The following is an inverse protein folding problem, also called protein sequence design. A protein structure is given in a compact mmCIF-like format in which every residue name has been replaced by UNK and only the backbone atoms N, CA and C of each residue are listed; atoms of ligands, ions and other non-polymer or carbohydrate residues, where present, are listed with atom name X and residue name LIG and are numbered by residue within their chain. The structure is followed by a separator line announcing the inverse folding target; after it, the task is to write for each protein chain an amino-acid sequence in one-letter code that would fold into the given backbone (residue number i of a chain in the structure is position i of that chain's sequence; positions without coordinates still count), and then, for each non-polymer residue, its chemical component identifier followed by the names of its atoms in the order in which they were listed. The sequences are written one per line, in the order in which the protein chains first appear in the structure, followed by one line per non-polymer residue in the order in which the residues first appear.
data_IF_217690380601
#
_entry.id   IF_217690380601
#
_cell.length_a   1.000
_cell.length_b   1.000
_cell.length_c   1.000
_cell.angle_alpha   90.00
_cell.angle_beta   90.00
_cell.angle_gamma   90.00
#
_symmetry.space_group_name_H-M   'P 1'
#
loop_
_entity.id
_entity.type
_entity.pdbx_description
1 polymer ?
#
# COMPACT_ATOMS: atom_id res chain seq x y z
N UNK A 1 10.23 1.18 3.60
CA UNK A 1 10.39 1.86 2.02
C UNK A 1 11.48 1.20 1.38
N UNK A 2 12.44 1.68 1.39
CA UNK A 2 13.94 1.49 0.76
C UNK A 2 13.98 0.32 0.77
N UNK A 3 14.25 -0.01 1.93
CA UNK A 3 14.32 -2.03 1.73
C UNK A 3 13.39 -2.77 0.47
N UNK A 4 12.74 -2.40 0.36
CA UNK A 4 11.68 -2.99 0.08
C UNK A 4 11.16 -2.85 -1.67
N UNK A 5 11.29 -1.54 -2.04
CA UNK A 5 10.92 -0.57 -3.00
C UNK A 5 12.28 0.13 -3.45
N UNK A 6 13.19 0.30 -2.86
CA UNK A 6 14.40 0.69 -3.63
C UNK A 6 14.60 2.48 -3.94
N UNK A 7 14.88 2.12 -5.67
CA UNK A 7 15.52 2.97 -6.12
C UNK A 7 13.93 3.21 -7.16
N UNK A 8 12.80 2.42 -7.01
CA UNK A 8 11.60 2.67 -7.90
C UNK A 8 10.77 3.51 -6.83
N UNK A 9 11.29 4.32 -5.99
CA UNK A 9 10.48 5.83 -5.60
C UNK A 9 10.60 6.65 -5.82
N UNK A 10 9.76 7.21 -6.22
CA UNK A 10 9.40 8.36 -7.23
C UNK A 10 9.56 9.57 -6.10
N UNK A 11 8.68 9.48 -5.20
CA UNK A 11 8.13 10.38 -4.49
C UNK A 11 7.50 10.20 -2.82
N UNK A 12 7.68 10.77 -1.62
CA UNK A 12 7.53 10.62 -0.59
C UNK A 12 6.82 11.85 -0.16
N UNK A 13 5.50 11.91 0.48
CA UNK A 13 4.46 12.70 1.23
C UNK A 13 4.38 11.89 3.07
N UNK A 14 4.26 12.99 3.56
CA UNK A 14 4.10 12.47 4.99
C UNK A 14 2.37 13.72 5.26
N UNK A 15 2.08 12.79 5.92
CA UNK A 15 0.40 13.01 6.34
C UNK A 15 0.24 12.88 7.63
N UNK A 16 0.30 13.45 8.90
CA UNK A 16 -0.36 13.49 10.33
C UNK A 16 -1.43 13.89 10.39
N UNK A 17 -2.33 13.43 11.06
CA UNK A 17 -3.57 13.66 11.32
C UNK A 17 -4.19 13.37 12.85
N UNK A 18 -5.33 13.69 13.06
CA UNK A 18 -5.30 12.99 14.49
C UNK A 18 -6.38 11.48 14.78
N UNK A 19 -6.18 11.25 13.76
CA UNK A 19 -6.86 9.58 13.39
C UNK A 19 -5.55 8.63 12.81
N UNK A 20 -4.06 9.17 12.58
CA UNK A 20 -3.12 8.26 12.12
C UNK A 20 -2.31 9.14 11.12
N UNK A 21 -0.94 8.82 11.21
CA UNK A 21 0.30 8.75 11.05
C UNK A 21 0.20 8.15 9.31
N UNK A 22 0.61 8.98 8.80
CA UNK A 22 0.74 8.00 6.96
C UNK A 22 2.07 8.47 6.22
N UNK A 23 3.24 7.76 6.05
CA UNK A 23 3.89 7.69 4.68
C UNK A 23 3.43 7.24 3.57
N UNK A 24 3.30 8.17 2.92
CA UNK A 24 2.91 7.79 1.34
C UNK A 24 4.02 7.79 0.13
N UNK A 25 4.14 6.84 -0.87
CA UNK A 25 5.19 6.24 -1.84
C UNK A 25 4.42 6.17 -3.34
N UNK A 26 4.97 6.78 -4.22
CA UNK A 26 4.87 6.48 -5.21
C UNK A 26 5.64 5.70 -6.12
N UNK A 27 5.79 4.81 -6.64
CA UNK A 27 6.47 3.53 -6.97
C UNK A 27 6.13 2.98 -8.45
N UNK A 28 7.17 3.64 -9.40
CA UNK A 28 6.39 3.21 -11.08
C UNK A 28 6.48 1.89 -11.17
N UNK A 29 5.75 1.52 -12.08
CA UNK A 29 4.98 0.12 -12.33
C UNK A 29 5.85 0.01 -13.29
N UNK A 30 7.20 -0.63 -13.39
CA UNK A 30 8.16 -1.04 -14.22
C UNK A 30 7.86 -2.15 -15.01
N UNK A 31 6.71 -2.70 -14.28
CA UNK A 31 6.39 -4.49 -15.02
C UNK A 31 5.46 -4.52 -15.81
N UNK A 32 4.38 -3.45 -15.48
CA UNK A 32 3.10 -3.84 -16.27
C UNK A 32 1.97 -4.52 -16.27
N UNK A 33 2.96 -5.49 -15.25
CA UNK A 33 1.82 -6.78 -14.41
C UNK A 33 1.47 -6.54 -13.02
N UNK A 34 0.96 -6.29 -12.60
CA UNK A 34 0.59 -6.35 -11.03
C UNK A 34 0.89 -7.26 -10.43
N UNK A 35 0.37 -8.61 -10.64
CA UNK A 35 0.59 -9.61 -10.00
C UNK A 35 1.73 -10.13 -9.72
N UNK A 36 2.53 -9.92 -10.83
CA UNK A 36 4.29 -10.37 -10.65
C UNK A 36 5.01 -9.20 -10.03
N UNK A 37 4.31 -8.08 -9.64
CA UNK A 37 4.63 -7.22 -8.87
C UNK A 37 4.37 -8.18 -7.12
N UNK A 38 3.44 -8.24 -6.59
CA UNK A 38 2.69 -8.57 -5.03
C UNK A 38 3.57 -9.81 -4.76
N UNK A 39 3.81 -10.60 -6.10
CA UNK A 39 5.09 -11.99 -5.83
C UNK A 39 5.80 -11.47 -5.11
N UNK A 40 6.83 -10.51 -5.92
CA UNK A 40 8.25 -10.35 -5.45
C UNK A 40 8.20 -9.52 -4.79
N UNK A 41 7.11 -8.98 -3.72
CA UNK A 41 7.51 -8.22 -2.54
C UNK A 41 7.41 -8.92 -1.89
N UNK A 42 6.55 -9.53 -1.68
CA UNK A 42 5.72 -10.38 -0.84
C UNK A 42 6.53 -11.30 0.12
N UNK A 43 7.61 -11.62 -0.65
CA UNK A 43 8.28 -12.27 0.45
C UNK A 43 9.99 -11.45 0.94
N UNK A 44 9.89 -10.03 0.77
CA UNK A 44 10.40 -9.01 1.35
C UNK A 44 9.69 -8.54 2.49
N UNK A 45 8.39 -8.18 2.32
CA UNK A 45 7.54 -7.98 3.44
C UNK A 45 7.57 -9.19 4.60
N UNK A 46 7.02 -10.36 4.53
CA UNK A 46 7.54 -11.22 5.29
C UNK A 46 8.78 -11.21 5.70
N UNK A 47 9.76 -10.88 5.57
CA UNK A 47 11.14 -11.01 5.97
C UNK A 47 11.10 -9.65 6.49
N UNK A 48 10.59 -8.82 6.54
CA UNK A 48 10.52 -7.49 7.70
C UNK A 48 9.25 -7.75 8.61
N UNK A 49 8.22 -8.61 8.91
CA UNK A 49 7.41 -9.04 9.76
C UNK A 49 5.72 -8.33 9.28
N UNK A 50 6.05 -7.83 7.96
CA UNK A 50 4.62 -7.75 7.07
C UNK A 50 4.29 -8.83 7.04
N UNK A 51 2.76 -9.16 7.16
CA UNK A 51 2.06 -10.53 6.72
C UNK A 51 0.59 -9.98 6.03
N UNK A 52 0.49 -10.11 4.33
CA UNK A 52 -0.56 -9.89 4.14
C UNK A 52 -2.00 -10.60 4.90
N UNK A 53 -2.71 -9.18 4.89
CA UNK A 53 -4.39 -9.57 5.86
C UNK A 53 -5.54 -10.13 4.62
N UNK A 54 -5.41 -8.85 3.79
CA UNK A 54 -6.64 -8.84 2.90
C UNK A 54 -6.73 -8.08 1.73
N UNK A 55 -7.40 -8.23 0.61
CA UNK A 55 -7.68 -7.39 -0.49
C UNK A 55 -8.73 -6.62 -0.10
N UNK A 56 -8.46 -4.96 0.46
CA UNK A 56 -9.82 -4.11 0.32
C UNK A 56 -10.09 -3.12 -0.58
N UNK A 57 -11.08 -3.61 -1.14
CA UNK A 57 -11.28 -2.81 -2.56
C UNK A 57 -10.20 -3.13 -3.54
N UNK A 58 -9.46 -2.03 -3.93
CA UNK A 58 -8.16 -2.16 -4.83
C UNK A 58 -6.42 -2.47 -4.08
N UNK A 59 -6.76 -2.40 -3.24
CA UNK A 59 -5.62 -2.25 -2.16
C UNK A 59 -5.36 -3.29 -1.63
N UNK A 60 -4.45 -4.00 -1.70
CA UNK A 60 -3.68 -5.16 -0.87
C UNK A 60 -3.45 -4.17 0.95
N UNK A 61 -3.51 -5.08 1.34
CA UNK A 61 -3.70 -4.63 2.81
C UNK A 61 -2.61 -5.73 3.82
N UNK A 62 -1.54 -5.21 4.37
CA UNK A 62 -0.41 -6.13 5.22
C UNK A 62 -0.39 -5.15 6.42
N UNK A 63 -0.44 -6.15 7.69
CA UNK A 63 -0.33 -5.78 8.95
C UNK A 63 1.10 -6.37 9.08
N UNK A 64 1.76 -5.47 9.86
CA UNK A 64 2.63 -5.84 11.14
C UNK A 64 2.45 -6.47 12.53
N UNK A 65 3.46 -6.50 13.25
CA UNK A 65 3.01 -7.14 14.50
C UNK A 65 2.81 -5.65 15.66
N UNK A 66 3.02 -4.19 15.50
CA UNK A 66 2.68 -3.17 16.00
C UNK A 66 1.30 -2.48 15.41
N UNK A 67 0.44 -3.29 14.73
CA UNK A 67 -0.92 -2.72 13.97
C UNK A 67 -0.76 -1.72 13.40
N UNK A 68 0.75 -1.93 12.51
CA UNK A 68 0.81 -0.85 11.71
C UNK A 68 0.05 -1.44 10.46
N UNK A 69 -0.44 -0.57 8.96
CA UNK A 69 -0.76 -1.08 8.56
C UNK A 69 -0.21 -0.54 6.84
N UNK A 70 0.32 -1.21 6.01
CA UNK A 70 0.57 -1.55 4.87
C UNK A 70 -0.42 -1.47 3.47
N UNK A 71 -0.74 -1.08 2.80
CA UNK A 71 -1.96 -0.36 2.02
C UNK A 71 -1.22 -0.26 0.46
N UNK A 72 -0.69 -1.15 -0.35
CA UNK A 72 -0.82 -1.21 -1.74
C UNK A 72 -1.72 -1.43 -2.85
N UNK A 73 -1.78 -0.15 -3.51
CA UNK A 73 -3.02 0.32 -4.56
C UNK A 73 -2.38 0.57 -5.81
N UNK A 74 -2.40 -0.66 -7.27
CA UNK A 74 -1.95 -0.70 -8.07
C UNK A 74 -2.56 0.20 -8.89
N UNK A 75 -1.87 0.40 -9.91
CA UNK A 75 -2.15 1.65 -10.76
C UNK A 75 -3.20 1.39 -11.96
N UNK A 76 -3.97 1.99 -12.26
CA UNK A 76 -5.05 2.27 -13.20
C UNK A 76 -4.41 1.20 -14.90
N UNK A 77 -4.91 0.63 -14.71
CA UNK A 77 -5.28 -0.58 -15.68
C UNK A 77 -5.86 0.06 -17.20
N UNK A 78 -4.62 0.55 -18.05
CA UNK A 78 -5.52 2.27 -19.01
C UNK A 78 -5.69 0.47 -20.16
N UNK A 79 -7.36 0.53 -19.97
CA UNK A 79 -8.23 -0.36 -21.03
C UNK A 79 -9.62 -0.59 -20.58
N UNK A 80 -9.82 -0.80 -19.45
CA UNK A 80 -11.01 -0.73 -18.56
C UNK A 80 -11.65 0.38 -18.34
N UNK A 81 -12.91 0.73 -18.80
CA UNK A 81 -13.72 2.24 -18.44
C UNK A 81 -12.77 3.10 -17.12
N UNK A 82 -12.64 3.68 -17.28
CA UNK A 82 -11.66 5.26 -16.76
C UNK A 82 -12.57 5.21 -15.25
N UNK A 83 -12.39 4.61 -14.12
CA UNK A 83 -12.97 4.72 -13.18
C UNK A 83 -11.91 4.29 -12.16
N UNK A 84 -11.14 5.61 -11.48
CA UNK A 84 -10.26 5.35 -10.94
C UNK A 84 -10.67 4.77 -9.79
N UNK A 85 -10.22 3.72 -8.83
CA UNK A 85 -10.30 2.77 -8.03
C UNK A 85 -9.97 3.11 -7.17
N UNK A 86 -10.74 2.82 -5.61
CA UNK A 86 -9.98 3.18 -4.26
C UNK A 86 -9.45 2.04 -3.53
N UNK A 87 -8.29 2.34 -2.54
CA UNK A 87 -8.19 1.54 -1.56
C UNK A 87 -8.65 1.66 -0.39
N UNK A 88 -8.78 1.15 1.05
CA UNK A 88 -8.70 1.83 2.11
C UNK A 88 -9.05 3.64 2.22
N UNK A 89 -7.25 4.05 1.78
CA UNK A 89 -7.35 5.08 2.26
C UNK A 89 -6.49 5.92 1.31
N UNK A 90 -6.12 5.27 -0.10
CA UNK A 90 -5.28 5.61 -1.24
C UNK A 90 -5.95 5.32 -2.34
N UNK A 91 -6.00 6.60 -3.50
CA UNK A 91 -6.47 6.10 -4.29
C UNK A 91 -5.31 5.32 -5.07
N UNK A 92 -6.10 4.77 -6.71
CA UNK A 92 -5.42 4.20 -8.12
C UNK A 92 -4.57 5.88 -8.42
N UNK A 93 -3.48 5.41 -9.29
CA UNK A 93 -3.07 6.41 -9.80
C UNK A 93 -2.65 6.19 -11.36
N UNK A 94 -2.47 6.53 -12.25
CA UNK A 94 -2.14 5.88 -13.46
C UNK A 94 -0.57 6.02 -13.35
N UNK A 95 -0.15 4.57 -14.09
CA UNK A 95 1.43 3.99 -14.03
C UNK A 95 2.16 4.06 -12.56
N UNK A 96 1.59 4.52 -11.43
CA UNK A 96 2.09 3.91 -10.59
C UNK A 96 1.60 2.90 -9.72
N UNK A 97 1.72 2.47 -8.55
CA UNK A 97 1.74 1.96 -7.27
C UNK A 97 1.89 3.26 -6.53
N UNK A 98 0.55 3.09 -5.44
CA UNK A 98 0.32 4.32 -4.16
C UNK A 98 0.44 3.09 -3.20
N UNK A 99 1.35 4.15 -2.07
CA UNK A 99 2.04 2.93 -1.29
C UNK A 99 1.61 3.73 -0.08
N UNK A 100 0.54 3.42 1.40
CA UNK A 100 1.02 3.67 1.83
C UNK A 100 1.37 3.12 3.59
N UNK A 101 2.23 3.57 3.63
CA UNK A 101 2.72 2.91 5.43
C UNK A 101 1.60 3.58 6.44
N UNK A 102 0.52 3.24 7.22
CA UNK A 102 -0.13 3.50 8.35
C UNK A 102 -0.21 3.32 9.42
N UNK A 103 0.63 4.12 10.39
CA UNK A 103 0.25 3.99 11.81
C UNK A 103 -1.06 4.40 12.25
N UNK A 104 -1.98 3.59 13.10
CA UNK A 104 -3.33 4.34 13.08
C UNK A 104 -3.20 4.42 14.87
N UNK A 105 -3.94 5.53 14.90
CA UNK A 105 -3.95 6.39 16.68
C UNK A 105 -5.32 5.83 17.34
N UNK A 106 -6.11 5.20 16.30
CA UNK A 106 -7.75 4.82 16.47
C UNK A 106 -8.45 3.96 15.68
N UNK A 107 -9.17 2.73 16.10
CA UNK A 107 -9.94 1.97 15.43
C UNK A 107 -10.18 2.30 14.35
N UNK A 108 -9.67 2.30 12.78
CA UNK A 108 -10.32 3.23 11.68
C UNK A 108 -9.61 1.94 10.20
N UNK A 109 -8.45 1.31 11.04
CA UNK A 109 -7.97 0.65 9.71
C UNK A 109 -7.99 -1.09 9.98
N UNK A 110 -7.53 -2.09 9.06
CA UNK A 110 -8.03 -3.19 8.84
C UNK A 110 -7.11 -4.00 10.26
N UNK A 111 -5.75 -3.25 10.42
CA UNK A 111 -5.07 -3.74 11.21
C UNK A 111 -4.82 -3.67 12.39
N UNK A 112 -6.06 -2.92 12.89
CA UNK A 112 -6.15 -2.49 14.53
C UNK A 112 -7.18 -3.62 14.62
N UNK A 113 -6.57 -4.37 15.60
CA UNK A 113 -7.44 -5.54 16.17
C UNK A 113 -7.46 -5.36 18.05
N UNK A 114 -7.75 -4.41 18.53
CA UNK A 114 -8.03 -4.49 19.88
C UNK A 114 -9.62 -4.61 19.35
N UNK A 115 -10.39 -5.88 19.41
CA UNK A 115 -12.05 -6.24 19.47
C UNK A 115 -11.88 -7.38 20.43
#
# INVERSE_FOLDING_TARGET
AEYIFGNQILGKKIFSSYNAERLIFQVKDLEQNSDNFIDKIDGRLNKRGWNYKEKYKEAYIYCDRDMNQLELVPPIKIGTVMQSGEGQSLNQLVDYWNIGFIHSRHKRYVCNMNS
#
